data_IF_314192113117
#
_entry.id   IF_314192113117
#
_cell.length_a   1.000
_cell.length_b   1.000
_cell.length_c   1.000
_cell.angle_alpha   90.00
_cell.angle_beta   90.00
_cell.angle_gamma   90.00
#
_symmetry.space_group_name_H-M   'P 1'
#
loop_
_entity.id
_entity.type
_entity.pdbx_description
1 polymer ?
#
# COMPACT_ATOMS: atom_id res chain seq x y z
N UNK A 1 12.07 6.19 -2.20
CA UNK A 1 12.68 5.47 -3.08
C UNK A 1 11.73 4.50 -3.94
N UNK A 2 12.02 3.49 -4.85
CA UNK A 2 11.34 2.71 -5.85
C UNK A 2 11.66 1.50 -4.71
N UNK A 3 10.68 0.85 -4.25
CA UNK A 3 10.42 -0.57 -3.52
C UNK A 3 9.48 -1.32 -4.69
N UNK A 4 9.50 -1.34 -5.76
CA UNK A 4 8.41 -2.11 -6.23
C UNK A 4 9.40 -3.47 -6.50
N UNK A 5 11.02 -3.40 -7.31
CA UNK A 5 11.27 -4.63 -7.41
C UNK A 5 12.27 -5.28 -6.23
N UNK A 6 11.80 -4.73 -4.95
CA UNK A 6 12.03 -5.47 -3.70
C UNK A 6 10.65 -6.97 -3.86
N UNK A 7 9.54 -6.61 -4.28
CA UNK A 7 8.44 -7.34 -4.09
C UNK A 7 8.15 -8.36 -5.35
N UNK A 8 8.74 -7.71 -6.62
CA UNK A 8 8.19 -8.75 -7.72
C UNK A 8 8.98 -10.20 -7.68
N UNK A 9 9.89 -10.42 -7.20
CA UNK A 9 10.55 -12.09 -7.56
C UNK A 9 9.38 -12.78 -6.56
N UNK A 10 8.90 -12.25 -5.45
CA UNK A 10 8.08 -13.17 -5.39
C UNK A 10 6.25 -14.00 -5.60
N UNK A 11 6.77 -14.88 -5.42
CA UNK A 11 5.31 -16.02 -6.40
C UNK A 11 4.52 -16.53 -5.47
N UNK A 12 2.77 -16.46 -6.02
CA UNK A 12 1.94 -17.68 -5.06
C UNK A 12 1.29 -17.72 -6.08
N UNK A 13 1.31 -18.57 -6.31
CA UNK A 13 0.68 -19.69 -7.50
C UNK A 13 0.65 -18.96 -9.05
N UNK A 14 2.06 -18.52 -9.16
CA UNK A 14 2.52 -17.78 -10.43
C UNK A 14 2.12 -16.63 -10.56
N UNK A 15 1.81 -15.91 -9.44
CA UNK A 15 1.45 -14.48 -8.97
C UNK A 15 2.22 -13.79 -8.26
N UNK A 16 2.55 -12.70 -8.88
CA UNK A 16 3.48 -11.88 -7.30
C UNK A 16 2.54 -10.96 -6.68
N UNK A 17 2.72 -10.39 -5.64
CA UNK A 17 1.98 -9.84 -4.58
C UNK A 17 1.11 -8.59 -5.29
N UNK A 18 2.06 -7.78 -6.56
CA UNK A 18 0.84 -6.74 -6.56
C UNK A 18 0.05 -7.18 -7.67
N UNK A 19 -0.14 -8.25 -8.23
CA UNK A 19 -1.05 -9.02 -8.84
C UNK A 19 -2.50 -9.28 -8.22
N UNK A 20 -1.58 -10.27 -6.96
CA UNK A 20 -2.85 -10.69 -6.01
C UNK A 20 -3.71 -9.25 -5.47
N UNK A 21 -2.60 -8.21 -5.15
CA UNK A 21 -4.14 -7.04 -4.45
C UNK A 21 -4.58 -6.91 -5.56
N UNK A 22 -4.21 -6.46 -7.48
CA UNK A 22 -4.81 -6.06 -8.01
C UNK A 22 -6.28 -6.57 -7.75
N UNK A 23 -6.14 -7.79 -8.01
CA UNK A 23 -7.69 -8.57 -8.43
C UNK A 23 -8.63 -8.68 -7.11
N UNK A 24 -8.07 -9.03 -5.91
CA UNK A 24 -8.40 -8.47 -4.61
C UNK A 24 -9.24 -6.97 -4.57
N UNK A 25 -8.76 -5.76 -5.07
CA UNK A 25 -9.39 -4.52 -4.87
C UNK A 25 -10.45 -4.96 -6.53
N UNK A 26 -9.93 -4.93 -7.42
CA UNK A 26 -11.26 -4.95 -8.80
C UNK A 26 -12.30 -6.38 -8.32
N UNK A 27 -11.90 -6.82 -7.05
CA UNK A 27 -13.66 -7.56 -6.63
C UNK A 27 -14.08 -6.25 -5.63
N UNK A 28 -13.63 -5.37 -5.50
CA UNK A 28 -14.42 -4.51 -4.61
C UNK A 28 -13.95 -4.84 -3.03
N UNK A 29 -12.68 -5.22 -2.63
CA UNK A 29 -12.38 -5.91 -0.99
C UNK A 29 -11.78 -4.34 -1.46
N UNK A 30 -11.45 -4.58 0.79
CA UNK A 30 -10.74 -3.35 0.73
C UNK A 30 -9.05 -3.62 1.04
N UNK A 31 -8.80 -2.52 0.93
CA UNK A 31 -7.12 -2.11 1.64
C UNK A 31 -6.76 -3.81 2.54
N UNK A 32 -7.25 -3.25 3.81
CA UNK A 32 -7.06 -4.04 4.64
C UNK A 32 -7.34 -5.57 4.79
N UNK A 33 -8.11 -5.97 4.24
CA UNK A 33 -8.84 -7.48 3.35
C UNK A 33 -7.76 -7.44 2.42
N UNK A 34 -6.77 -7.13 1.61
CA UNK A 34 -5.61 -7.42 0.63
C UNK A 34 -4.43 -7.43 1.42
N UNK A 35 -4.31 -7.13 2.87
CA UNK A 35 -3.26 -7.13 3.78
C UNK A 35 -3.28 -7.93 4.08
N UNK A 36 -3.94 -8.59 5.03
CA UNK A 36 -4.82 -10.16 5.52
C UNK A 36 -4.26 -11.05 4.12
N UNK A 37 -4.32 -10.79 3.09
CA UNK A 37 -4.52 -11.77 2.27
C UNK A 37 -2.79 -11.89 1.74
N UNK A 38 -2.32 -10.90 1.43
CA UNK A 38 -1.09 -10.87 1.52
C UNK A 38 -0.14 -11.59 2.45
N UNK A 39 -0.68 -11.24 3.46
CA UNK A 39 0.35 -11.53 5.24
C UNK A 39 0.24 -13.62 4.97
N UNK A 40 -0.77 -13.82 4.66
CA UNK A 40 -1.48 -15.60 4.60
C UNK A 40 -0.85 -15.74 3.42
N UNK A 41 -0.36 -15.58 2.01
CA UNK A 41 0.29 -15.81 1.27
C UNK A 41 1.66 -16.08 1.14
N UNK A 42 2.50 -14.87 2.19
CA UNK A 42 3.60 -14.35 1.80
C UNK A 42 3.56 -13.82 3.89
N UNK A 43 4.02 -15.22 4.51
CA UNK A 43 4.03 -15.36 5.95
C UNK A 43 5.64 -14.42 6.25
N UNK A 44 6.68 -14.55 4.94
CA UNK A 44 7.60 -14.09 5.45
C UNK A 44 7.24 -12.23 5.50
N UNK A 45 6.63 -11.44 4.79
CA UNK A 45 6.21 -10.39 5.25
C UNK A 45 5.98 -10.22 6.06
N UNK A 46 6.83 -9.02 7.02
CA UNK A 46 6.38 -7.84 7.79
C UNK A 46 4.60 -7.56 7.45
N UNK A 47 3.98 -6.90 8.69
CA UNK A 47 2.97 -5.94 8.80
C UNK A 47 3.05 -5.12 7.52
N UNK A 48 4.37 -4.18 7.59
CA UNK A 48 4.84 -2.89 7.27
C UNK A 48 5.29 -3.66 5.50
N UNK A 49 5.53 -4.44 5.03
CA UNK A 49 5.96 -5.11 3.97
C UNK A 49 4.41 -5.36 3.20
N UNK A 50 3.56 -6.17 3.77
CA UNK A 50 2.31 -6.40 3.38
C UNK A 50 1.61 -4.85 3.25
N UNK A 51 1.62 -4.07 3.98
CA UNK A 51 1.39 -2.67 3.80
C UNK A 51 1.80 -1.90 2.53
N UNK A 52 3.02 -1.48 2.31
CA UNK A 52 3.97 -1.46 1.39
C UNK A 52 3.69 -2.01 -0.12
N UNK A 53 3.32 -2.97 -0.29
CA UNK A 53 2.64 -3.77 -1.35
C UNK A 53 1.13 -3.53 -1.95
N UNK A 54 0.49 -3.08 -0.63
CA UNK A 54 -0.65 -2.58 -0.92
C UNK A 54 -0.80 -0.85 -1.64
N UNK A 55 0.17 0.00 -1.20
CA UNK A 55 0.30 0.90 -1.40
C UNK A 55 1.03 1.31 -2.50
N UNK A 56 1.76 0.53 -3.19
CA UNK A 56 2.31 0.65 -3.98
C UNK A 56 1.47 -0.20 -5.38
N UNK A 57 0.53 -1.49 -4.88
CA UNK A 57 -0.10 -1.50 -6.28
C UNK A 57 -1.59 -0.71 -6.11
N UNK A 58 -1.90 0.41 -5.53
CA UNK A 58 -3.23 1.24 -5.63
C UNK A 58 -3.10 2.53 -5.33
N UNK A 59 -1.70 3.12 -5.63
CA UNK A 59 -1.57 4.53 -6.03
C UNK A 59 -0.27 4.62 -6.58
N UNK A 60 -0.39 5.76 -7.22
CA UNK A 60 1.18 6.26 -7.82
C UNK A 60 2.59 5.85 -6.77
N UNK A 61 2.47 5.54 -5.76
CA UNK A 61 3.44 5.54 -5.27
C UNK A 61 4.55 4.37 -5.09
N UNK A 62 5.64 5.02 -4.86
CA UNK A 62 6.40 2.99 -4.90
C UNK A 62 6.94 3.25 -3.89
N UNK A 63 6.64 3.82 -2.59
CA UNK A 63 7.24 2.72 -1.14
C UNK A 63 6.28 3.56 -0.31
N UNK A 64 6.11 3.01 1.13
CA UNK A 64 5.10 3.05 2.32
C UNK A 64 5.40 4.59 2.64
N UNK A 65 6.96 4.76 2.73
CA UNK A 65 7.53 6.15 3.04
C UNK A 65 6.77 7.30 2.17
N UNK A 66 7.20 6.88 0.90
CA UNK A 66 6.71 8.36 -0.24
C UNK A 66 4.80 8.78 0.38
N UNK A 67 4.45 7.45 -0.05
CA UNK A 67 3.39 7.94 0.84
C UNK A 67 2.44 8.46 2.12
N UNK A 68 3.19 8.11 2.99
CA UNK A 68 3.14 8.63 4.31
C UNK A 68 3.75 10.19 4.40
N UNK A 69 4.97 10.27 3.82
CA UNK A 69 5.30 12.01 3.60
C UNK A 69 4.42 12.85 2.93
N UNK A 70 3.56 12.35 1.91
CA UNK A 70 2.81 12.98 0.88
C UNK A 70 1.62 13.36 1.72
N UNK A 71 0.88 12.25 2.39
CA UNK A 71 -0.11 12.77 3.52
C UNK A 71 -0.40 13.19 4.75
N UNK A 72 1.29 13.23 5.03
CA UNK A 72 1.36 14.54 6.29
C UNK A 72 1.24 15.56 5.93
N UNK A 73 1.88 16.15 4.37
CA UNK A 73 1.83 17.32 3.76
C UNK A 73 0.30 17.58 3.44
N UNK A 74 -0.25 16.51 3.66
CA UNK A 74 -2.30 16.70 2.89
C UNK A 74 -2.76 17.43 4.28
N UNK A 75 -2.11 16.67 5.46
CA UNK A 75 -2.90 16.89 6.75
C UNK A 75 -2.74 18.36 7.53
N UNK A 76 -1.04 18.42 6.97
CA UNK A 76 -1.00 19.79 7.52
C UNK A 76 -1.34 20.90 7.58
N UNK A 77 -1.92 20.70 5.79
CA UNK A 77 -2.66 21.77 5.42
C UNK A 77 -4.41 21.80 5.61
N UNK A 78 -4.78 21.17 5.60
CA UNK A 78 -5.90 20.23 6.22
C UNK A 78 -6.06 20.79 7.35
N UNK A 79 -5.60 21.29 8.50
CA UNK A 79 -5.16 21.89 9.83
C UNK A 79 -5.22 22.94 9.70
N UNK A 80 -4.37 23.69 8.74
CA UNK A 80 -4.20 25.11 8.59
C UNK A 80 -5.60 25.75 7.71
N UNK A 81 -6.16 24.92 6.89
CA UNK A 81 -7.78 25.50 6.35
C UNK A 81 -8.80 25.16 7.53
N UNK A 82 -8.62 24.14 8.54
CA UNK A 82 -9.76 24.20 9.72
C UNK A 82 -9.46 25.74 10.32
N UNK A 83 -8.08 25.71 11.04
CA UNK A 83 -7.85 27.08 11.72
C UNK A 83 -7.89 28.68 10.85
N UNK A 84 -8.00 28.74 9.76
CA UNK A 84 -8.17 29.75 8.80
C UNK A 84 -10.18 30.27 9.34
N UNK A 85 -10.90 29.39 9.21
CA UNK A 85 -12.48 29.03 9.50
C UNK A 85 -12.83 28.93 10.46
N UNK A 86 -12.31 29.24 11.34
CA UNK A 86 -12.54 29.73 12.92
C UNK A 86 -12.39 31.09 13.24
#
# INVERSE_FOLDING_TARGET
MDNTAKYLHFKYDNKNPFEIVQEIISKGKSPLYAIKEIKGKFPAFSLMEAKEVIVIATSDHKSLYDYQGELLIQLEKLDEEINKNN
#
